data_IF_649236047880
#
_entry.id   IF_649236047880
#
_cell.length_a   1.000
_cell.length_b   1.000
_cell.length_c   1.000
_cell.angle_alpha   90.00
_cell.angle_beta   90.00
_cell.angle_gamma   90.00
#
_symmetry.space_group_name_H-M   'P 1'
#
loop_
_entity.id
_entity.type
_entity.pdbx_description
1 polymer ?
#
# COMPACT_ATOMS: atom_id res chain seq x y z
N UNK A 1 -51.66 23.69 -6.25
CA UNK A 1 -50.23 24.12 -5.63
C UNK A 1 -50.18 23.66 -3.99
N UNK A 2 -50.99 23.14 -3.22
CA UNK A 2 -50.79 22.54 -2.07
C UNK A 2 -50.26 21.26 -2.41
N UNK A 3 -50.84 20.28 -3.31
CA UNK A 3 -50.66 18.73 -4.03
C UNK A 3 -49.28 18.74 -4.34
N UNK A 4 -48.49 20.01 -4.94
CA UNK A 4 -47.16 19.74 -5.54
C UNK A 4 -46.47 19.77 -4.52
N UNK A 5 -46.51 21.16 -3.74
CA UNK A 5 -46.06 21.38 -2.57
C UNK A 5 -45.78 20.05 -1.65
N UNK A 6 -46.82 19.28 -1.61
CA UNK A 6 -46.81 18.09 -0.71
C UNK A 6 -45.96 16.60 -1.14
N UNK A 7 -46.15 16.81 -2.70
CA UNK A 7 -44.95 15.88 -3.29
C UNK A 7 -43.93 16.05 -3.18
N UNK A 8 -43.40 17.72 -3.53
CA UNK A 8 -42.00 17.88 -3.10
C UNK A 8 -41.57 17.66 -2.01
N UNK A 9 -42.54 17.65 -0.48
CA UNK A 9 -41.84 17.35 0.34
C UNK A 9 -41.48 15.97 0.73
N UNK A 10 -42.42 15.17 0.21
CA UNK A 10 -42.28 13.61 0.11
C UNK A 10 -40.94 13.04 -0.52
N UNK A 11 -40.99 13.88 -1.51
CA UNK A 11 -39.68 13.41 -2.33
C UNK A 11 -38.14 13.70 -1.54
N UNK A 12 -38.14 15.10 -0.72
CA UNK A 12 -37.12 15.62 0.00
C UNK A 12 -37.40 14.52 1.19
N UNK A 13 -38.01 14.17 1.67
CA UNK A 13 -37.88 13.60 2.77
C UNK A 13 -37.73 11.66 2.61
N UNK A 14 -37.82 11.49 1.64
CA UNK A 14 -37.43 9.69 0.59
C UNK A 14 -35.70 10.34 0.66
N UNK A 15 -35.19 11.42 -0.09
CA UNK A 15 -33.99 11.40 -0.18
C UNK A 15 -32.89 11.81 0.74
N UNK A 16 -34.06 12.31 1.94
CA UNK A 16 -33.20 12.69 3.46
C UNK A 16 -32.80 10.98 3.81
N UNK A 17 -33.98 10.46 4.19
CA UNK A 17 -33.81 8.80 4.77
C UNK A 17 -33.06 8.16 3.97
N UNK A 18 -33.03 7.81 2.35
CA UNK A 18 -32.14 6.93 2.01
C UNK A 18 -30.74 7.90 2.20
N UNK A 19 -30.27 8.96 2.16
CA UNK A 19 -28.88 9.66 2.38
C UNK A 19 -28.68 9.57 3.66
N UNK A 20 -29.58 9.47 5.10
CA UNK A 20 -29.02 9.14 6.29
C UNK A 20 -28.74 7.69 6.53
N UNK A 21 -29.36 6.67 5.66
CA UNK A 21 -29.37 5.31 5.87
C UNK A 21 -27.91 5.24 5.11
N UNK A 22 -27.70 5.66 4.19
CA UNK A 22 -26.52 5.24 3.29
C UNK A 22 -25.10 5.83 4.15
N UNK A 23 -25.40 7.03 4.93
CA UNK A 23 -23.90 7.94 6.01
C UNK A 23 -24.15 6.42 6.78
N UNK A 24 -24.96 6.17 7.97
CA UNK A 24 -25.26 4.82 8.90
C UNK A 24 -24.36 4.14 8.46
N UNK A 25 -24.66 2.96 7.23
CA UNK A 25 -24.07 2.14 6.64
C UNK A 25 -22.56 2.54 6.54
N UNK A 26 -22.43 3.24 5.98
CA UNK A 26 -20.91 3.61 5.67
C UNK A 26 -19.88 4.07 6.75
N UNK A 27 -21.00 4.56 7.89
CA UNK A 27 -20.24 4.66 8.92
C UNK A 27 -20.11 3.57 10.06
N UNK A 28 -21.35 2.76 10.36
CA UNK A 28 -20.88 1.03 10.92
C UNK A 28 -20.14 0.37 10.23
N UNK A 29 -19.81 0.51 8.62
CA UNK A 29 -18.67 -0.23 7.85
C UNK A 29 -17.42 0.20 8.94
N UNK A 30 -17.04 1.26 9.12
CA UNK A 30 -15.50 2.15 9.25
C UNK A 30 -15.29 1.90 10.74
N UNK A 31 -16.51 1.85 11.23
CA UNK A 31 -16.72 1.42 12.93
C UNK A 31 -15.77 0.17 12.93
N UNK A 32 -16.84 -0.56 12.37
CA UNK A 32 -16.37 -2.27 12.22
C UNK A 32 -14.69 -2.51 11.69
N UNK A 33 -14.30 -1.83 10.62
CA UNK A 33 -13.02 -1.56 10.73
C UNK A 33 -12.06 -1.38 11.60
N UNK A 34 -12.45 -0.12 12.19
CA UNK A 34 -11.47 0.33 13.14
C UNK A 34 -11.19 -0.77 14.30
N UNK A 35 -12.83 -0.98 14.83
CA UNK A 35 -12.63 -2.37 16.10
C UNK A 35 -12.08 -3.46 15.55
N UNK A 36 -11.72 -3.63 14.76
CA UNK A 36 -11.03 -5.34 13.98
C UNK A 36 -9.54 -4.74 13.93
N UNK A 37 -9.12 -3.46 13.30
CA UNK A 37 -7.80 -3.31 13.05
C UNK A 37 -7.28 -2.53 14.38
N UNK A 38 -7.84 -1.99 15.54
CA UNK A 38 -7.48 -1.89 16.62
C UNK A 38 -7.52 -3.00 18.03
N UNK A 39 -7.58 -4.30 17.25
CA UNK A 39 -7.34 -5.64 17.52
C UNK A 39 -5.91 -6.21 17.54
N UNK A 40 -5.18 -5.37 16.62
CA UNK A 40 -4.05 -5.67 15.91
C UNK A 40 -2.71 -5.30 16.71
N UNK A 41 -2.16 -5.73 16.94
CA UNK A 41 -0.49 -4.73 17.70
C UNK A 41 -0.29 -4.06 16.52
N UNK A 42 0.19 -3.48 17.50
CA UNK A 42 0.72 -1.90 16.40
C UNK A 42 1.46 -1.03 18.05
N UNK A 43 2.02 0.12 17.01
CA UNK A 43 2.90 1.24 18.07
C UNK A 43 1.52 2.61 18.25
N UNK A 44 1.38 2.56 19.55
CA UNK A 44 0.42 3.92 19.50
C UNK A 44 0.90 4.40 18.79
N UNK A 45 0.16 6.53 18.29
CA UNK A 45 0.44 7.11 17.81
C UNK A 45 1.35 7.72 18.32
N UNK A 46 1.05 7.97 19.45
CA UNK A 46 2.33 8.75 20.70
C UNK A 46 3.49 8.05 20.64
N UNK A 47 3.95 6.79 20.28
CA UNK A 47 5.02 6.02 20.35
C UNK A 47 5.59 6.59 18.86
N UNK A 48 4.73 6.19 18.00
CA UNK A 48 5.43 6.69 16.72
C UNK A 48 5.88 7.98 16.71
N UNK A 49 5.17 8.84 17.10
CA UNK A 49 5.87 10.19 17.49
C UNK A 49 7.14 10.69 17.95
N UNK A 50 7.18 9.50 19.15
CA UNK A 50 8.76 9.44 20.09
C UNK A 50 9.53 9.22 19.18
N UNK A 51 9.84 8.44 18.54
CA UNK A 51 9.91 6.74 17.55
C UNK A 51 10.78 8.34 16.64
N UNK A 52 10.21 8.85 16.03
CA UNK A 52 10.17 9.95 15.04
C UNK A 52 11.42 11.34 15.33
N UNK A 53 10.87 11.09 16.14
CA UNK A 53 11.85 12.48 17.00
C UNK A 53 13.00 11.35 17.59
N UNK A 54 12.91 10.17 17.42
CA UNK A 54 14.56 9.70 17.95
C UNK A 54 15.04 9.44 17.15
N UNK A 55 14.81 9.35 15.79
CA UNK A 55 15.16 8.94 14.56
C UNK A 55 16.35 9.42 13.89
N UNK A 56 17.29 8.80 13.72
CA UNK A 56 18.69 9.44 12.95
C UNK A 56 18.58 8.95 11.90
N UNK A 57 19.00 10.20 10.89
CA UNK A 57 19.14 10.36 9.93
C UNK A 57 20.01 9.26 9.10
N UNK A 58 21.11 8.48 9.70
CA UNK A 58 22.17 8.16 9.42
C UNK A 58 21.22 6.76 8.99
N UNK A 59 21.95 6.05 8.17
CA UNK A 59 21.39 4.90 7.00
C UNK A 59 21.44 3.86 7.45
N UNK A 60 22.20 3.53 8.08
CA UNK A 60 22.39 1.85 9.10
C UNK A 60 21.70 2.10 10.81
N UNK A 61 21.75 3.19 11.44
CA UNK A 61 20.86 3.60 12.24
C UNK A 61 19.27 3.51 11.98
N UNK A 62 19.25 4.13 11.24
CA UNK A 62 17.69 4.04 10.72
C UNK A 62 17.17 2.45 10.64
N UNK A 63 17.38 1.86 9.76
CA UNK A 63 17.33 0.74 9.49
C UNK A 63 17.45 -0.19 10.51
N UNK A 64 18.25 -0.52 11.45
CA UNK A 64 18.18 -1.48 12.86
C UNK A 64 17.21 -0.83 13.74
N UNK A 65 17.05 0.71 13.80
CA UNK A 65 15.93 1.37 14.43
C UNK A 65 14.26 0.62 14.32
N UNK A 66 14.07 0.60 12.68
CA UNK A 66 12.86 0.10 12.31
C UNK A 66 12.77 -1.29 12.14
N UNK A 67 13.99 -2.18 12.57
CA UNK A 67 13.68 -3.26 12.04
C UNK A 67 13.59 -3.70 14.30
N UNK A 68 13.83 -2.89 15.02
CA UNK A 68 13.51 -3.29 16.55
C UNK A 68 12.18 -2.88 16.74
N UNK A 69 11.66 -1.88 16.15
CA UNK A 69 10.49 -1.50 15.91
C UNK A 69 9.36 -2.42 15.82
N UNK A 70 9.17 -3.11 14.65
CA UNK A 70 8.88 -4.20 13.88
C UNK A 70 9.05 -5.62 14.52
N UNK A 71 10.16 -5.76 14.74
CA UNK A 71 10.59 -6.72 15.87
C UNK A 71 9.50 -7.01 17.32
N UNK A 72 9.71 -5.64 18.00
CA UNK A 72 9.13 -5.56 19.23
C UNK A 72 7.63 -5.66 18.88
N UNK A 73 6.86 -5.69 17.90
CA UNK A 73 5.19 -5.77 17.75
C UNK A 73 5.07 -6.99 16.46
N UNK A 74 5.91 -7.57 16.09
CA UNK A 74 5.60 -8.73 14.92
C UNK A 74 5.78 -9.91 15.78
N UNK A 75 6.49 -10.18 16.92
CA UNK A 75 6.72 -10.94 17.53
C UNK A 75 5.78 -11.21 18.36
N UNK A 76 4.57 -10.29 18.96
CA UNK A 76 4.02 -10.54 19.96
C UNK A 76 2.49 -11.05 20.00
N UNK A 77 2.72 -12.03 18.29
CA UNK A 77 1.31 -12.69 18.36
C UNK A 77 1.70 -13.59 16.83
N UNK A 78 1.95 -14.89 16.91
CA UNK A 78 2.09 -15.88 15.65
C UNK A 78 1.82 -15.60 14.35
N UNK A 79 0.66 -14.90 14.16
CA UNK A 79 0.61 -13.97 12.90
C UNK A 79 1.32 -12.82 12.11
N UNK A 80 2.47 -12.54 13.33
CA UNK A 80 2.90 -10.84 12.95
C UNK A 80 2.57 -10.01 12.07
N UNK A 81 1.08 -9.36 12.26
CA UNK A 81 0.56 -8.24 11.96
C UNK A 81 0.67 -7.37 11.86
N UNK A 82 1.13 -6.37 11.80
CA UNK A 82 1.73 -5.09 12.46
C UNK A 82 0.68 -3.60 11.76
N UNK A 83 -0.01 -3.07 12.76
CA UNK A 83 -0.92 -2.42 12.16
C UNK A 83 -0.52 -0.85 12.52
N UNK A 84 0.06 -0.25 12.10
CA UNK A 84 0.44 1.54 11.91
C UNK A 84 -0.37 2.43 11.79
N UNK A 85 -0.76 3.09 12.55
CA UNK A 85 -1.47 4.37 11.85
C UNK A 85 -1.32 5.59 11.38
N UNK A 86 -1.59 5.79 9.78
CA UNK A 86 -1.07 6.82 9.42
C UNK A 86 -1.66 7.73 9.48
N UNK A 87 -2.05 9.03 10.31
CA UNK A 87 -3.39 9.38 10.20
C UNK A 87 -4.62 9.09 10.45
N UNK A 88 -5.50 9.64 10.04
CA UNK A 88 -6.81 8.34 9.44
C UNK A 88 -6.77 6.90 8.69
N UNK A 89 -5.76 6.55 8.54
CA UNK A 89 -5.55 5.37 7.27
C UNK A 89 -4.86 4.34 7.95
N UNK A 90 -5.12 3.44 8.24
CA UNK A 90 -4.51 2.52 9.08
C UNK A 90 -3.62 1.31 7.71
N UNK A 91 -2.42 1.34 8.43
CA UNK A 91 -1.60 0.61 6.96
C UNK A 91 -1.02 -0.71 8.02
N UNK A 92 -1.52 -2.15 7.73
CA UNK A 92 -1.02 -2.98 7.54
C UNK A 92 0.10 -3.44 7.50
N UNK A 93 1.11 -4.08 8.29
CA UNK A 93 2.41 -4.54 7.87
C UNK A 93 2.73 -6.06 8.33
N UNK A 94 3.04 -6.56 7.15
CA UNK A 94 3.16 -7.89 7.12
C UNK A 94 4.32 -8.95 7.37
N UNK A 95 4.70 -9.01 8.45
CA UNK A 95 6.07 -9.43 8.73
C UNK A 95 6.36 -10.88 8.82
N UNK A 96 5.50 -11.81 8.48
CA UNK A 96 5.88 -13.09 8.64
C UNK A 96 4.93 -13.53 7.43
N UNK A 97 5.76 -14.94 7.11
CA UNK A 97 5.69 -15.18 5.43
C UNK A 97 3.90 -15.83 5.40
N UNK A 98 3.37 -16.86 6.47
CA UNK A 98 1.95 -17.37 6.29
C UNK A 98 0.81 -16.33 6.21
N UNK A 99 1.52 -15.11 6.82
CA UNK A 99 -0.10 -13.48 7.05
C UNK A 99 0.54 -13.00 5.02
N UNK A 100 1.97 -12.90 5.06
CA UNK A 100 2.01 -12.12 3.58
C UNK A 100 1.40 -13.27 2.54
N UNK A 101 1.39 -14.45 2.55
CA UNK A 101 1.00 -15.47 1.53
C UNK A 101 -0.09 -15.29 1.20
N UNK A 102 -1.65 -15.22 2.24
CA UNK A 102 -2.58 -15.34 2.11
C UNK A 102 -3.60 -13.83 1.30
N UNK A 103 -2.25 -12.57 1.46
CA UNK A 103 -2.54 -11.81 0.75
C UNK A 103 -1.76 -11.64 -0.78
N UNK A 104 -1.07 -12.58 -0.76
CA UNK A 104 -0.13 -12.08 -1.98
C UNK A 104 -0.36 -13.17 -3.30
N UNK A 105 -1.48 -14.53 -2.59
CA UNK A 105 -2.01 -15.15 -3.17
C UNK A 105 -3.58 -14.98 -4.06
N UNK A 106 -3.62 -13.61 -3.02
CA UNK A 106 -5.35 -13.40 -3.23
C UNK A 106 -5.17 -12.44 -4.81
N UNK A 107 -6.30 -13.60 -5.47
CA UNK A 107 -6.54 -13.01 -7.34
C UNK A 107 -7.47 -11.71 -7.06
N UNK A 108 -8.25 -11.37 -5.95
CA UNK A 108 -9.25 -10.23 -6.17
C UNK A 108 -8.62 -9.02 -5.24
N UNK A 109 -7.49 -9.22 -4.45
CA UNK A 109 -6.82 -8.30 -4.15
C UNK A 109 -5.57 -7.09 -4.68
N UNK A 110 -5.96 -7.51 -6.23
CA UNK A 110 -5.07 -7.45 -7.53
C UNK A 110 -5.51 -5.01 -7.22
N UNK A 111 -5.85 -4.16 -6.85
CA UNK A 111 -5.96 -2.96 -6.99
C UNK A 111 -4.75 -2.44 -6.47
N UNK A 112 -4.74 -1.39 -6.72
CA UNK A 112 -3.10 -0.33 -6.23
C UNK A 112 -3.80 0.27 -5.42
N UNK A 113 -3.52 0.64 -3.96
CA UNK A 113 -4.27 1.79 -3.09
C UNK A 113 -3.53 3.20 -3.55
N UNK A 114 -4.39 4.00 -2.99
CA UNK A 114 -4.50 5.67 -3.60
C UNK A 114 -3.15 6.23 -3.16
N UNK A 115 -2.43 5.13 -2.40
CA UNK A 115 -0.87 5.87 -1.95
C UNK A 115 -0.08 5.32 -2.88
N UNK A 116 -0.18 4.71 -3.71
CA UNK A 116 0.74 4.70 -5.32
C UNK A 116 0.33 5.94 -6.11
N UNK A 117 -0.73 7.21 -5.80
CA UNK A 117 -0.48 7.83 -6.24
C UNK A 117 0.78 9.13 -6.65
N UNK A 118 1.42 9.10 -5.73
CA UNK A 118 3.16 9.39 -6.08
C UNK A 118 3.92 8.74 -7.27
N UNK A 119 3.72 7.48 -7.06
CA UNK A 119 4.31 6.59 -8.30
C UNK A 119 3.24 6.79 -9.43
N UNK A 120 2.32 7.23 -9.80
CA UNK A 120 1.34 7.49 -11.08
C UNK A 120 1.67 8.49 -11.61
N UNK A 121 2.65 9.38 -10.58
CA UNK A 121 2.82 10.90 -11.07
C UNK A 121 4.02 10.90 -11.56
N UNK A 122 4.93 10.27 -11.08
CA UNK A 122 6.77 9.92 -11.43
C UNK A 122 6.32 8.85 -12.92
N UNK A 123 5.68 7.99 -12.46
CA UNK A 123 5.83 6.92 -13.84
C UNK A 123 4.53 6.64 -14.90
N UNK A 124 3.33 7.17 -14.48
CA UNK A 124 2.48 7.24 -15.28
C UNK A 124 1.59 5.93 -14.80
N UNK A 125 0.58 5.60 -15.72
CA UNK A 125 -0.07 4.54 -15.61
C UNK A 125 0.77 3.03 -16.14
N UNK A 126 1.67 3.29 -15.90
CA UNK A 126 2.88 2.07 -16.34
C UNK A 126 2.82 1.06 -15.55
N UNK A 127 3.56 -0.28 -15.46
CA UNK A 127 3.61 -1.52 -14.37
C UNK A 127 3.32 -1.54 -13.23
N UNK A 128 4.10 -0.38 -12.63
CA UNK A 128 4.20 -0.29 -11.87
C UNK A 128 3.24 0.82 -10.47
N UNK A 129 2.57 1.38 -11.34
CA UNK A 129 1.19 1.95 -10.50
C UNK A 129 0.15 1.69 -11.26
N UNK A 130 -0.35 0.75 -12.64
CA UNK A 130 -1.56 0.32 -12.94
C UNK A 130 -2.13 -0.74 -12.31
N UNK A 131 -3.30 -1.38 -12.32
CA UNK A 131 -4.07 -2.20 -11.82
C UNK A 131 -5.36 -2.85 -12.98
N UNK A 132 -5.39 -4.28 -12.23
CA UNK A 132 -6.50 -5.01 -13.33
C UNK A 132 -5.83 -5.27 -14.95
N UNK A 133 -6.57 -5.20 -16.12
CA UNK A 133 -6.43 -4.96 -17.06
C UNK A 133 -5.44 -4.42 -17.74
N UNK A 134 -4.92 -2.93 -17.20
CA UNK A 134 -3.83 -2.53 -17.58
C UNK A 134 -2.55 -2.94 -17.60
N UNK A 135 -2.46 -3.32 -15.83
CA UNK A 135 -1.14 -3.79 -15.38
C UNK A 135 -1.12 -5.68 -16.28
N UNK A 136 -1.98 -5.92 -16.45
CA UNK A 136 -2.19 -7.46 -17.04
C UNK A 136 -1.68 -7.37 -18.73
N UNK A 137 -1.81 -6.08 -19.55
CA UNK A 137 -1.48 -5.70 -20.84
C UNK A 137 -0.26 -5.23 -20.83
N UNK A 138 0.57 -4.62 -20.16
CA UNK A 138 1.79 -3.86 -19.79
C UNK A 138 2.84 -5.24 -19.17
N UNK A 139 2.11 -6.21 -18.60
CA UNK A 139 2.94 -7.34 -18.11
C UNK A 139 3.30 -8.49 -19.06
N UNK A 140 2.55 -8.71 -19.87
CA UNK A 140 2.68 -9.59 -21.05
C UNK A 140 3.31 -8.80 -22.00
N UNK A 141 3.49 -7.75 -22.41
CA UNK A 141 3.98 -7.07 -23.42
C UNK A 141 5.76 -6.78 -22.89
N UNK A 142 5.60 -6.77 -21.27
CA UNK A 142 7.36 -6.58 -20.87
C UNK A 142 7.71 -8.14 -20.40
N UNK A 143 7.12 -8.73 -20.14
CA UNK A 143 7.78 -10.15 -19.41
C UNK A 143 8.73 -10.76 -20.47
N UNK A 144 8.48 -10.79 -22.19
CA UNK A 144 9.53 -11.78 -23.05
C UNK A 144 10.42 -10.76 -22.85
N UNK A 145 10.83 -9.61 -22.66
CA UNK A 145 12.15 -8.87 -23.00
C UNK A 145 12.77 -8.97 -21.17
N UNK A 146 12.39 -9.75 -20.45
CA UNK A 146 13.33 -10.69 -19.25
C UNK A 146 13.62 -11.70 -19.76
N UNK A 147 13.06 -12.93 -20.70
CA UNK A 147 13.65 -13.83 -20.81
C UNK A 147 15.40 -14.34 -21.08
N UNK A 148 15.34 -15.64 -20.24
CA UNK A 148 16.77 -15.74 -20.13
C UNK A 148 17.85 -15.67 -21.60
N UNK A 149 17.65 -15.96 -22.27
CA UNK A 149 18.30 -15.44 -24.13
C UNK A 149 18.09 -14.22 -24.59
N UNK A 150 17.21 -13.27 -23.66
CA UNK A 150 17.42 -11.66 -24.04
C UNK A 150 18.65 -11.69 -23.05
N UNK A 151 18.48 -11.86 -21.50
CA UNK A 151 19.57 -11.44 -20.99
C UNK A 151 20.52 -12.08 -20.84
N UNK A 152 21.07 -12.91 -21.55
CA UNK A 152 22.39 -13.57 -22.31
C UNK A 152 23.17 -12.49 -23.00
N UNK A 153 22.55 -11.71 -23.85
CA UNK A 153 22.75 -11.01 -24.58
C UNK A 153 23.29 -9.79 -23.86
N UNK A 154 22.60 -8.88 -22.84
CA UNK A 154 22.36 -7.78 -21.99
C UNK A 154 24.44 -7.81 -21.49
N UNK A 155 24.35 -9.35 -20.66
CA UNK A 155 25.74 -9.67 -20.00
C UNK A 155 27.08 -9.28 -20.99
N UNK A 156 26.37 -9.39 -22.12
CA UNK A 156 28.25 -8.83 -23.03
C UNK A 156 28.24 -7.20 -22.73
N UNK A 157 27.09 -6.65 -23.02
CA UNK A 157 27.08 -5.08 -22.84
C UNK A 157 27.81 -4.87 -21.23
N UNK A 158 27.07 -5.59 -20.29
CA UNK A 158 27.15 -5.10 -18.88
C UNK A 158 29.15 -5.59 -18.58
N UNK A 159 29.72 -6.71 -19.18
CA UNK A 159 31.18 -6.88 -19.15
C UNK A 159 31.70 -5.50 -19.56
N UNK A 160 31.28 -4.89 -20.65
CA UNK A 160 31.89 -4.04 -22.15
C UNK A 160 32.19 -2.45 -20.29
N UNK A 161 31.40 -2.37 -20.05
CA UNK A 161 30.71 -0.98 -19.55
C UNK A 161 31.19 -1.25 -17.86
N UNK A 162 31.41 -2.37 -17.49
CA UNK A 162 32.20 -2.87 -16.10
C UNK A 162 33.46 -2.20 -16.64
N UNK A 163 34.40 -2.54 -17.25
CA UNK A 163 35.63 -2.32 -17.99
C UNK A 163 35.87 -1.54 -17.85
N UNK A 164 34.55 -0.49 -19.19
CA UNK A 164 35.24 1.16 -18.77
C UNK A 164 34.62 2.04 -17.65
N UNK A 165 33.87 1.66 -16.40
CA UNK A 165 33.77 1.93 -15.58
C UNK A 165 35.20 1.79 -14.56
N UNK A 166 35.35 0.81 -14.27
CA UNK A 166 36.52 -0.20 -13.83
C UNK A 166 38.15 1.11 -14.70
N UNK A 167 38.18 1.08 -15.76
CA UNK A 167 39.64 1.88 -15.92
C UNK A 167 39.03 3.64 -15.94
N UNK A 168 37.92 4.37 -16.15
CA UNK A 168 37.79 5.31 -15.90
C UNK A 168 38.14 6.14 -14.22
N UNK A 169 37.98 4.52 -13.19
CA UNK A 169 38.41 5.00 -11.81
C UNK A 169 39.88 4.98 -11.61
N UNK A 170 40.62 4.55 -12.37
CA UNK A 170 41.84 4.23 -11.99
C UNK A 170 42.38 4.89 -12.65
N UNK A 171 42.41 6.37 -13.61
CA UNK A 171 43.10 7.24 -13.96
C UNK A 171 42.35 8.73 -13.08
#
# INVERSE_FOLDING_TARGET
MLTVLLLFLILILVLITKYAKQTKQKIQKKWRMIRLINKLPGPSLLEIFVELLRLKIDREQFTYQLEAIFRKYAYKHDHGIVCVWFGFKPMLLLMRSPSAKVIFENKTLTYKTDDYGFVRQLVGEGLLAASGNVWFKARRMLTPTFHFNILRKYMEIFNEQSKVCYLNNAN
#
